data_IF_231532467247
#
_entry.id   IF_231532467247
#
_cell.length_a   1.000
_cell.length_b   1.000
_cell.length_c   1.000
_cell.angle_alpha   90.00
_cell.angle_beta   90.00
_cell.angle_gamma   90.00
#
_symmetry.space_group_name_H-M   'P 1'
#
loop_
_entity.id
_entity.type
_entity.pdbx_description
1 polymer ?
#
# COMPACT_ATOMS: atom_id res chain seq x y z
N UNK A 1 -5.44 -29.13 -9.66
CA UNK A 1 -3.78 -27.90 -9.41
C UNK A 1 -4.73 -26.71 -9.93
N UNK A 2 -6.06 -25.96 -10.65
CA UNK A 2 -5.95 -24.43 -10.52
C UNK A 2 -6.10 -23.88 -8.56
N UNK A 3 -6.92 -24.24 -7.82
CA UNK A 3 -6.96 -23.89 -6.68
C UNK A 3 -6.03 -23.49 -5.52
N UNK A 4 -5.07 -24.05 -6.05
CA UNK A 4 -3.86 -23.98 -5.17
C UNK A 4 -3.19 -22.84 -5.82
N UNK A 5 -3.00 -22.32 -7.20
CA UNK A 5 -2.93 -21.32 -7.60
C UNK A 5 -3.03 -20.00 -6.79
N UNK A 6 -4.88 -20.00 -7.19
CA UNK A 6 -5.64 -19.13 -6.68
C UNK A 6 -5.36 -18.58 -5.42
N UNK A 7 -5.24 -19.94 -4.29
CA UNK A 7 -4.80 -19.65 -3.08
C UNK A 7 -3.61 -18.92 -2.32
N UNK A 8 -2.33 -19.17 -3.44
CA UNK A 8 -1.26 -18.62 -3.31
C UNK A 8 -1.41 -16.81 -3.76
N UNK A 9 -1.96 -16.55 -4.71
CA UNK A 9 -2.13 -14.98 -5.24
C UNK A 9 -2.88 -14.83 -4.24
N UNK A 10 -3.72 -14.90 -3.68
CA UNK A 10 -4.53 -14.08 -2.12
C UNK A 10 -3.41 -13.55 -1.16
N UNK A 11 -2.49 -14.66 -0.61
CA UNK A 11 -1.30 -15.18 -0.09
C UNK A 11 -1.00 -13.91 -0.11
N UNK A 12 -0.52 -13.58 -1.43
CA UNK A 12 0.35 -12.93 -1.90
C UNK A 12 -0.33 -11.19 -1.79
N UNK A 13 -1.21 -11.39 -2.48
CA UNK A 13 -2.18 -10.35 -2.51
C UNK A 13 -1.97 -9.68 -1.03
N UNK A 14 -2.59 -10.47 0.35
CA UNK A 14 -2.22 -9.70 1.33
C UNK A 14 -1.46 -9.56 2.11
N UNK A 15 -0.15 -10.07 1.91
CA UNK A 15 1.01 -9.43 2.53
C UNK A 15 1.24 -8.00 1.81
N UNK A 16 1.36 -8.12 0.72
CA UNK A 16 1.19 -7.11 -0.05
C UNK A 16 0.73 -5.92 0.54
N UNK A 17 -0.88 -6.09 0.57
CA UNK A 17 -2.01 -5.12 1.71
C UNK A 17 -0.88 -4.58 2.80
N UNK A 18 -0.86 -5.95 3.85
CA UNK A 18 0.20 -5.00 5.04
C UNK A 18 1.04 -4.34 4.51
N UNK A 19 2.28 -4.43 4.07
CA UNK A 19 3.20 -3.78 3.82
C UNK A 19 2.83 -1.94 3.42
N UNK A 20 1.68 -2.17 2.21
CA UNK A 20 1.55 -0.88 2.04
C UNK A 20 0.60 -0.20 3.07
N UNK A 21 0.30 -0.92 3.58
CA UNK A 21 -0.56 -0.04 4.88
C UNK A 21 0.46 0.21 5.84
N UNK A 22 1.50 -0.71 6.16
CA UNK A 22 2.52 -0.36 7.17
C UNK A 22 3.13 1.00 6.27
N UNK A 23 3.71 1.16 5.12
CA UNK A 23 4.36 2.49 4.12
C UNK A 23 3.38 3.25 4.55
N UNK A 24 1.88 3.50 4.18
CA UNK A 24 1.15 4.17 4.40
C UNK A 24 1.15 5.01 5.67
N UNK A 25 1.22 4.09 6.79
CA UNK A 25 1.37 4.25 8.09
C UNK A 25 2.40 5.61 8.20
N UNK A 26 3.68 5.29 8.01
CA UNK A 26 4.89 5.72 7.80
C UNK A 26 4.22 7.39 7.66
N UNK A 27 3.81 7.31 6.27
CA UNK A 27 3.88 8.60 5.44
C UNK A 27 2.92 9.54 6.29
N UNK A 28 1.85 8.96 7.14
CA UNK A 28 0.94 9.37 7.36
C UNK A 28 1.07 10.06 8.55
N UNK A 29 1.84 9.77 9.41
CA UNK A 29 2.30 9.98 10.34
C UNK A 29 3.42 10.81 10.79
N UNK A 30 4.12 11.46 9.01
CA UNK A 30 5.27 11.93 9.05
C UNK A 30 6.53 11.36 9.56
N UNK A 31 6.69 10.27 9.59
CA UNK A 31 7.85 9.20 10.30
C UNK A 31 8.57 9.02 9.00
N UNK A 32 10.33 8.65 9.55
CA UNK A 32 11.26 8.61 8.63
C UNK A 32 10.88 6.94 7.72
N UNK A 33 11.33 7.18 6.42
CA UNK A 33 11.16 5.77 5.82
C UNK A 33 12.14 4.36 6.44
N UNK A 34 13.28 4.90 7.18
CA UNK A 34 13.84 3.84 8.08
C UNK A 34 13.06 3.25 9.24
N UNK A 35 11.89 3.73 9.39
CA UNK A 35 11.04 2.89 10.47
C UNK A 35 10.58 1.76 9.82
N UNK A 36 10.53 2.19 8.56
CA UNK A 36 10.01 0.29 7.75
C UNK A 36 10.30 -0.86 8.01
N UNK A 37 11.66 -1.17 8.10
CA UNK A 37 13.01 -2.40 8.35
C UNK A 37 12.18 -2.47 10.06
N UNK A 38 12.54 -1.67 10.86
CA UNK A 38 12.27 -1.52 12.56
C UNK A 38 10.56 -2.33 12.39
N UNK A 39 9.60 -1.49 12.08
CA UNK A 39 7.82 -1.80 11.77
C UNK A 39 7.99 -3.18 11.01
N UNK A 40 8.33 -3.77 10.68
CA UNK A 40 8.70 -5.39 9.63
C UNK A 40 9.21 -6.06 10.85
N UNK A 41 10.28 -6.36 11.49
CA UNK A 41 11.05 -7.15 12.56
C UNK A 41 9.58 -6.90 13.68
N UNK A 42 9.57 -6.05 13.92
CA UNK A 42 8.26 -5.53 15.10
C UNK A 42 7.14 -6.99 15.28
N UNK A 43 6.59 -6.17 13.51
CA UNK A 43 5.55 -7.34 12.97
C UNK A 43 5.97 -8.53 13.33
N UNK A 44 7.06 -9.33 12.71
CA UNK A 44 7.42 -10.49 12.56
C UNK A 44 7.17 -10.90 13.94
N UNK A 45 7.85 -10.58 15.12
CA UNK A 45 7.95 -10.22 16.23
C UNK A 45 6.47 -10.62 16.99
N UNK A 46 5.56 -10.07 16.57
CA UNK A 46 3.92 -10.16 17.08
C UNK A 46 4.05 -10.91 16.69
N UNK A 47 3.82 -12.27 15.62
CA UNK A 47 3.65 -13.48 14.74
C UNK A 47 2.86 -12.85 13.39
N UNK A 48 3.02 -11.57 13.04
CA UNK A 48 2.14 -11.05 11.50
C UNK A 48 3.53 -11.44 10.35
N UNK A 49 2.91 -12.60 9.87
CA UNK A 49 3.77 -12.80 8.62
C UNK A 49 3.74 -11.64 7.76
N UNK A 50 4.69 -11.00 7.30
CA UNK A 50 4.92 -10.36 6.12
C UNK A 50 5.77 -11.09 5.40
N UNK A 51 5.60 -10.23 3.63
CA UNK A 51 6.45 -10.73 2.48
C UNK A 51 7.90 -10.24 3.27
N UNK A 52 9.12 -10.86 2.90
CA UNK A 52 10.69 -10.76 2.90
C UNK A 52 10.81 -9.10 2.03
N UNK A 53 10.40 -9.01 1.28
CA UNK A 53 10.49 -8.22 -0.15
C UNK A 53 9.88 -6.84 0.07
N UNK A 54 9.87 -5.52 0.25
CA UNK A 54 9.56 -4.47 0.10
C UNK A 54 9.73 -3.69 1.23
N UNK A 55 10.69 -4.34 2.36
CA UNK A 55 10.83 -3.87 3.34
C UNK A 55 11.93 -2.60 3.75
N UNK A 56 12.50 -2.61 2.89
CA UNK A 56 13.69 -1.68 3.03
C UNK A 56 13.04 0.03 2.68
N UNK A 57 13.83 1.12 3.42
CA UNK A 57 13.75 2.48 3.32
C UNK A 57 13.25 3.01 1.70
N UNK A 58 13.98 2.35 0.97
CA UNK A 58 13.95 2.53 -0.71
C UNK A 58 12.53 2.31 -0.72
N UNK A 59 12.29 0.92 -0.65
CA UNK A 59 10.94 0.57 -0.78
C UNK A 59 9.92 1.16 -0.97
N UNK A 60 9.97 1.67 0.63
CA UNK A 60 9.00 2.57 1.32
C UNK A 60 8.38 3.50 0.83
N UNK A 61 9.52 4.51 -0.01
CA UNK A 61 9.74 5.38 -0.32
C UNK A 61 8.71 5.38 -1.90
N UNK A 62 9.36 4.20 -2.81
CA UNK A 62 8.59 4.07 -4.11
C UNK A 62 6.91 3.18 -3.92
N UNK A 63 6.48 2.45 -2.71
CA UNK A 63 5.41 2.52 -2.41
C UNK A 63 4.69 3.68 -2.16
N UNK A 64 5.38 4.70 -1.41
CA UNK A 64 4.18 5.32 -1.18
C UNK A 64 4.05 6.65 -2.18
N UNK A 65 5.04 6.84 -3.23
CA UNK A 65 5.27 7.35 -4.10
C UNK A 65 3.98 6.86 -5.05
N UNK A 66 3.49 5.53 -5.65
CA UNK A 66 2.63 4.86 -5.80
C UNK A 66 1.18 5.23 -5.44
N UNK A 67 1.19 5.32 -3.97
CA UNK A 67 -0.02 5.45 -3.27
C UNK A 67 -0.68 6.64 -3.30
N UNK A 68 0.41 7.87 -3.57
CA UNK A 68 0.16 9.10 -4.28
C UNK A 68 -0.18 9.30 -5.87
N UNK A 69 0.44 8.62 -6.45
CA UNK A 69 0.40 8.69 -7.77
C UNK A 69 -1.47 8.16 -8.11
N UNK A 70 -1.70 7.00 -7.08
CA UNK A 70 -3.13 6.65 -7.24
C UNK A 70 -4.39 7.28 -6.63
N UNK A 71 -4.09 7.97 -5.69
CA UNK A 71 -4.88 8.40 -4.98
C UNK A 71 -5.04 10.23 -5.87
N UNK A 72 -3.93 10.50 -6.31
CA UNK A 72 -4.24 11.85 -7.37
C UNK A 72 -4.65 11.88 -8.64
N UNK A 73 -4.64 10.37 -9.03
CA UNK A 73 -5.51 10.17 -10.02
C UNK A 73 -6.93 9.99 -9.73
N UNK A 74 -7.26 9.24 -8.99
CA UNK A 74 -8.88 9.11 -8.17
C UNK A 74 -9.58 9.96 -7.95
N UNK A 75 -8.64 11.17 -7.53
CA UNK A 75 -9.49 12.69 -7.09
C UNK A 75 -9.46 13.50 -8.22
N UNK A 76 -8.54 13.35 -9.18
CA UNK A 76 -8.95 14.27 -10.54
C UNK A 76 -9.89 13.08 -11.21
N UNK A 77 -9.85 12.12 -11.43
CA UNK A 77 -11.33 11.56 -11.65
C UNK A 77 -12.58 11.99 -11.21
N UNK A 78 -12.69 11.85 -9.78
CA UNK A 78 -13.89 12.28 -9.18
C UNK A 78 -14.37 13.62 -9.27
N UNK A 79 -13.24 14.60 -9.63
CA UNK A 79 -13.17 16.13 -9.45
C UNK A 79 -14.13 16.23 -11.36
N UNK A 80 -13.62 15.23 -12.31
CA UNK A 80 -14.38 15.60 -13.45
C UNK A 80 -15.64 14.90 -13.76
N UNK A 81 -15.55 13.89 -13.08
CA UNK A 81 -16.80 13.34 -13.15
C UNK A 81 -18.17 14.23 -11.89
N UNK A 82 -17.39 14.68 -11.11
CA UNK A 82 -18.30 16.06 -10.14
C UNK A 82 -18.93 17.30 -11.31
N UNK A 83 -17.80 17.58 -11.78
CA UNK A 83 -17.77 18.59 -13.00
C UNK A 83 -19.13 18.49 -14.19
N UNK A 84 -18.91 17.13 -14.86
CA UNK A 84 -19.61 16.70 -15.83
C UNK A 84 -21.38 16.65 -15.46
N UNK A 85 -21.09 16.06 -14.14
CA UNK A 85 -22.94 15.92 -13.35
C UNK A 85 -23.59 17.22 -12.83
N UNK A 86 -22.69 18.52 -12.80
CA UNK A 86 -23.37 19.94 -12.52
C UNK A 86 -23.03 20.83 -13.58
N UNK A 87 -22.69 20.31 -14.66
CA UNK A 87 -23.32 20.80 -15.91
C UNK A 87 -24.53 20.09 -16.38
N UNK A 88 -24.57 19.17 -16.25
CA UNK A 88 -26.07 18.39 -16.98
C UNK A 88 -27.71 18.99 -15.81
N UNK A 89 -27.37 19.72 -15.02
CA UNK A 89 -28.06 20.37 -13.53
C UNK A 89 -28.95 21.56 -13.92
#
# INVERSE_FOLDING_TARGET
>A
MPNQILKLSSIEEDNTKKIFRTAYFIAKNQRPFTDMPKLADLHQINGLHMSRILQTNKACGNIIDHITLQMRKKLCSEIVVNKENSVLL
#
